data_IF_897774640866
#
_entry.id   IF_897774640866
#
_cell.length_a   1.000
_cell.length_b   1.000
_cell.length_c   1.000
_cell.angle_alpha   90.00
_cell.angle_beta   90.00
_cell.angle_gamma   90.00
#
_symmetry.space_group_name_H-M   'P 1'
#
loop_
_entity.id
_entity.type
_entity.pdbx_description
1 polymer ?
#
# COMPACT_ATOMS: atom_id res chain seq x y z
N UNK A 1 -51.61 -28.77 -62.57
CA UNK A 1 -52.10 -28.30 -61.10
C UNK A 1 -50.53 -28.60 -60.18
N UNK A 2 -49.70 -27.64 -60.06
CA UNK A 2 -48.16 -27.62 -59.81
C UNK A 2 -48.00 -28.17 -58.49
N UNK A 3 -47.00 -29.21 -58.16
CA UNK A 3 -46.37 -29.38 -57.58
C UNK A 3 -45.61 -28.19 -56.20
N UNK A 4 -46.24 -28.11 -54.62
CA UNK A 4 -44.94 -27.62 -53.92
C UNK A 4 -44.21 -28.43 -53.27
N UNK A 5 -43.03 -28.98 -53.11
CA UNK A 5 -42.21 -29.70 -52.06
C UNK A 5 -41.38 -28.30 -51.51
N UNK A 6 -41.95 -28.47 -49.81
CA UNK A 6 -41.47 -27.64 -49.04
C UNK A 6 -40.15 -28.04 -48.32
N UNK A 7 -39.08 -27.66 -48.75
CA UNK A 7 -37.78 -27.85 -48.12
C UNK A 7 -37.37 -27.11 -47.07
N UNK A 8 -37.16 -27.47 -45.64
CA UNK A 8 -36.68 -26.43 -45.05
C UNK A 8 -35.74 -26.87 -45.11
N UNK A 9 -34.62 -25.25 -45.09
CA UNK A 9 -32.91 -25.48 -44.99
C UNK A 9 -33.10 -24.75 -43.48
N UNK A 10 -32.39 -25.76 -42.52
CA UNK A 10 -32.08 -25.32 -40.92
C UNK A 10 -30.79 -24.47 -41.10
N UNK A 11 -30.75 -23.69 -40.77
CA UNK A 11 -28.99 -22.65 -40.72
C UNK A 11 -28.80 -22.76 -39.33
N UNK A 12 -27.84 -23.10 -39.71
CA UNK A 12 -26.26 -24.08 -38.08
C UNK A 12 -25.59 -22.56 -38.50
N UNK A 13 -25.81 -21.81 -37.03
CA UNK A 13 -25.24 -20.81 -36.94
C UNK A 13 -23.79 -21.30 -36.16
N UNK A 14 -22.84 -21.17 -36.65
CA UNK A 14 -21.28 -21.19 -36.38
C UNK A 14 -21.28 -20.38 -35.49
N UNK A 15 -21.31 -20.57 -34.23
CA UNK A 15 -21.15 -19.55 -33.14
C UNK A 15 -19.16 -20.02 -33.24
N UNK A 16 -18.43 -18.86 -33.92
CA UNK A 16 -16.80 -19.16 -33.62
C UNK A 16 -16.51 -18.23 -32.35
N UNK A 17 -16.31 -19.13 -31.44
CA UNK A 17 -15.48 -18.47 -30.16
C UNK A 17 -13.99 -18.37 -30.65
N UNK A 18 -13.87 -17.16 -31.00
CA UNK A 18 -12.93 -15.75 -30.85
C UNK A 18 -11.82 -15.79 -29.96
N UNK A 19 -11.32 -17.34 -29.64
CA UNK A 19 -10.14 -17.29 -28.66
C UNK A 19 -8.98 -15.87 -28.32
N UNK A 20 -9.13 -15.24 -28.43
CA UNK A 20 -8.07 -14.07 -28.42
C UNK A 20 -7.27 -14.37 -27.35
N UNK A 21 -6.08 -15.08 -28.47
CA UNK A 21 -4.79 -14.83 -27.56
C UNK A 21 -4.23 -13.31 -26.92
N UNK A 22 -4.80 -12.97 -25.76
CA UNK A 22 -4.30 -12.08 -25.21
C UNK A 22 -2.76 -12.69 -24.39
N UNK A 23 -1.63 -12.21 -24.72
CA UNK A 23 -0.81 -12.43 -23.94
C UNK A 23 -0.78 -11.61 -22.61
N UNK A 24 0.36 -12.75 -21.78
CA UNK A 24 -0.01 -11.95 -20.22
C UNK A 24 -0.23 -10.43 -20.20
N UNK A 25 -1.35 -9.97 -20.04
CA UNK A 25 -1.03 -8.36 -19.64
C UNK A 25 0.24 -8.13 -18.66
N UNK A 26 0.35 -8.56 -18.07
CA UNK A 26 1.58 -8.31 -16.97
C UNK A 26 2.48 -8.44 -17.92
N UNK A 27 3.54 -7.07 -17.15
CA UNK A 27 4.73 -6.89 -17.64
C UNK A 27 6.22 -7.84 -17.31
N UNK A 28 6.71 -8.50 -18.61
CA UNK A 28 8.20 -9.12 -18.62
C UNK A 28 8.46 -8.90 -16.73
N UNK A 29 8.90 -9.60 -15.91
CA UNK A 29 9.92 -9.94 -14.32
C UNK A 29 8.89 -9.33 -13.73
N UNK A 30 7.67 -9.19 -13.96
CA UNK A 30 6.42 -8.98 -13.14
C UNK A 30 5.38 -10.01 -12.91
N UNK A 31 4.71 -10.05 -11.83
CA UNK A 31 3.38 -10.95 -11.50
C UNK A 31 2.19 -9.76 -11.02
N UNK A 32 1.28 -10.51 -10.68
CA UNK A 32 0.06 -9.78 -10.38
C UNK A 32 -0.86 -10.61 -9.28
N UNK A 33 -0.07 -10.77 -8.01
CA UNK A 33 -0.89 -11.52 -7.38
C UNK A 33 -2.53 -11.43 -7.15
N UNK A 34 -3.39 -12.33 -6.83
CA UNK A 34 -4.72 -12.66 -7.25
C UNK A 34 -4.96 -11.53 -5.84
N UNK A 35 -4.67 -11.48 -4.36
CA UNK A 35 -4.73 -10.94 -3.51
C UNK A 35 -4.73 -9.02 -3.85
N UNK A 36 -4.33 -8.98 -5.11
CA UNK A 36 -3.89 -7.58 -5.67
C UNK A 36 -5.18 -6.62 -6.14
N UNK A 37 -5.98 -8.02 -6.89
CA UNK A 37 -6.94 -7.43 -7.97
C UNK A 37 -8.12 -6.25 -7.04
N UNK A 38 -8.54 -5.42 -7.97
CA UNK A 38 -9.75 -5.29 -7.38
C UNK A 38 -11.25 -5.99 -7.47
N UNK A 39 -11.86 -5.22 -6.15
CA UNK A 39 -13.22 -6.27 -6.31
C UNK A 39 -14.43 -6.34 -7.61
N UNK A 40 -13.93 -5.43 -8.87
CA UNK A 40 -14.29 -5.89 -9.95
C UNK A 40 -13.43 -6.48 -10.96
N UNK A 41 -12.44 -6.66 -10.47
CA UNK A 41 -11.32 -7.55 -11.27
C UNK A 41 -10.47 -6.81 -12.43
N UNK A 42 -10.90 -4.83 -12.05
CA UNK A 42 -10.12 -4.30 -13.67
C UNK A 42 -8.92 -4.10 -13.54
N UNK A 43 -8.68 -3.48 -12.09
CA UNK A 43 -7.17 -3.26 -12.01
C UNK A 43 -6.60 -4.39 -11.11
N UNK A 44 -5.05 -4.38 -10.86
CA UNK A 44 -4.05 -5.09 -9.95
C UNK A 44 -3.37 -4.30 -9.86
N UNK A 45 -1.74 -5.04 -9.14
CA UNK A 45 -0.68 -4.47 -8.87
C UNK A 45 0.22 -5.11 -9.23
N UNK A 46 1.42 -4.61 -9.79
CA UNK A 46 1.97 -5.79 -9.80
C UNK A 46 3.24 -5.34 -9.27
N UNK A 47 3.67 -6.95 -9.03
CA UNK A 47 4.96 -6.89 -7.33
C UNK A 47 5.90 -7.63 -8.68
N UNK A 48 7.36 -7.16 -8.76
CA UNK A 48 8.71 -7.52 -9.45
C UNK A 48 8.92 -8.80 -8.34
N UNK A 49 9.60 -9.85 -10.03
CA UNK A 49 10.13 -11.19 -9.17
C UNK A 49 11.07 -10.80 -9.22
N UNK A 50 11.86 -11.45 -7.98
CA UNK A 50 13.25 -11.79 -7.56
C UNK A 50 13.94 -12.02 -8.72
N UNK A 51 14.82 -11.80 -8.91
CA UNK A 51 15.91 -12.34 -10.05
C UNK A 51 15.48 -12.18 -11.44
N UNK A 52 14.52 -11.85 -11.86
CA UNK A 52 13.74 -11.99 -13.05
C UNK A 52 13.71 -9.90 -13.54
N UNK A 53 13.12 -9.41 -12.68
CA UNK A 53 12.71 -7.93 -12.52
C UNK A 53 13.96 -7.57 -12.88
N UNK A 54 14.42 -6.26 -13.24
CA UNK A 54 15.58 -5.08 -13.23
C UNK A 54 16.22 -4.70 -12.04
N UNK A 55 16.88 -4.75 -11.22
CA UNK A 55 17.58 -4.26 -10.19
C UNK A 55 17.86 -3.14 -10.23
N UNK A 56 16.95 -2.10 -10.16
CA UNK A 56 17.42 -0.71 -10.70
C UNK A 56 16.07 0.34 -9.40
N UNK A 57 16.38 1.61 -9.42
CA UNK A 57 15.87 2.57 -8.88
C UNK A 57 14.62 2.88 -9.34
N UNK A 58 13.76 2.14 -10.89
CA UNK A 58 12.99 2.23 -11.76
C UNK A 58 12.22 1.03 -11.38
N UNK A 59 12.31 0.18 -10.21
CA UNK A 59 11.49 -0.68 -10.14
C UNK A 59 10.79 -0.83 -9.00
N UNK A 60 8.96 -0.45 -9.69
CA UNK A 60 8.21 -0.37 -8.83
C UNK A 60 7.19 -1.64 -8.34
N UNK A 61 6.13 -1.43 -7.96
CA UNK A 61 4.88 -1.81 -7.58
C UNK A 61 4.07 -0.76 -8.50
N UNK A 62 3.55 -1.24 -9.54
CA UNK A 62 2.33 -0.49 -10.19
C UNK A 62 1.03 -0.91 -10.47
N UNK A 63 -0.05 0.33 -10.39
CA UNK A 63 -1.39 -0.58 -10.63
C UNK A 63 -1.40 -0.35 -12.07
N UNK A 64 -2.01 -1.65 -12.45
CA UNK A 64 -2.28 -1.72 -13.95
C UNK A 64 -3.71 -1.63 -14.47
N UNK A 65 -4.52 -2.12 -16.05
CA UNK A 65 -5.50 -2.34 -15.97
C UNK A 65 -5.43 -3.41 -16.91
N UNK A 66 -5.96 -4.74 -15.64
CA UNK A 66 -6.00 -6.05 -16.00
C UNK A 66 -6.05 -6.58 -18.02
N UNK A 67 -7.00 -6.07 -18.19
CA UNK A 67 -7.48 -6.29 -19.85
C UNK A 67 -6.79 -5.71 -20.97
N UNK A 68 -6.03 -4.88 -20.80
CA UNK A 68 -4.94 -4.05 -21.88
C UNK A 68 -3.56 -4.14 -21.13
N UNK A 69 -3.35 -4.55 -19.96
CA UNK A 69 -2.01 -4.53 -19.18
C UNK A 69 -1.42 -3.07 -19.25
N UNK A 70 -2.42 -2.58 -19.88
CA UNK A 70 -1.84 -0.62 -19.33
C UNK A 70 -1.41 -0.07 -17.94
N UNK A 71 -0.45 -0.09 -18.11
CA UNK A 71 0.59 0.51 -16.45
C UNK A 71 -0.48 2.11 -16.28
N UNK A 72 -1.13 2.02 -15.04
CA UNK A 72 -1.74 3.67 -14.88
C UNK A 72 -1.37 4.25 -13.82
N UNK A 73 -0.37 3.69 -13.04
CA UNK A 73 0.99 4.61 -12.91
C UNK A 73 2.01 3.43 -11.76
N UNK A 74 2.99 4.08 -11.38
CA UNK A 74 3.57 3.54 -10.38
C UNK A 74 3.32 4.22 -8.80
N UNK A 75 3.50 3.00 -7.36
CA UNK A 75 3.15 3.40 -6.76
C UNK A 75 4.47 4.02 -5.86
N UNK A 76 4.26 5.21 -5.34
CA UNK A 76 5.28 5.90 -5.05
C UNK A 76 5.65 5.78 -3.35
N UNK A 77 6.00 4.58 -2.99
CA UNK A 77 6.70 4.01 -2.00
C UNK A 77 8.06 2.73 -1.92
N UNK A 78 8.60 2.61 -1.20
CA UNK A 78 9.12 1.15 -1.46
C UNK A 78 8.58 0.38 -2.43
N UNK A 79 9.02 -0.49 -2.87
CA UNK A 79 9.17 -1.90 -3.46
C UNK A 79 9.07 -2.72 -2.67
N UNK A 80 7.61 -4.06 -2.66
CA UNK A 80 7.40 -5.06 -2.26
C UNK A 80 7.61 -5.73 -3.39
N UNK A 81 8.60 -7.16 -3.13
CA UNK A 81 8.88 -7.89 -3.95
C UNK A 81 8.08 -9.34 -3.67
N UNK A 82 8.09 -10.42 -4.92
CA UNK A 82 7.46 -11.20 -4.69
C UNK A 82 7.94 -12.26 -3.34
N UNK A 83 9.41 -12.11 -3.07
CA UNK A 83 10.02 -12.99 -2.40
C UNK A 83 11.06 -11.39 -1.20
N UNK A 84 10.63 -11.89 -0.30
CA UNK A 84 11.58 -10.88 0.77
C UNK A 84 11.39 -12.19 1.89
N UNK A 85 13.01 -10.99 2.79
CA UNK A 85 13.58 -12.28 3.30
C UNK A 85 12.72 -12.01 4.75
N UNK A 86 12.81 -10.66 5.60
CA UNK A 86 11.64 -10.18 6.17
C UNK A 86 10.52 -9.31 5.82
N UNK A 87 9.41 -9.58 5.47
CA UNK A 87 8.28 -9.27 5.32
C UNK A 87 7.86 -9.73 3.71
N UNK A 88 6.88 -8.85 2.82
CA UNK A 88 6.30 -9.60 1.89
C UNK A 88 5.15 -7.92 1.41
N UNK A 89 4.61 -8.46 0.05
CA UNK A 89 3.21 -7.79 -0.14
C UNK A 89 2.33 -8.42 0.47
N UNK A 90 1.63 -7.21 1.15
CA UNK A 90 0.51 -8.09 2.15
C UNK A 90 -0.96 -8.23 1.00
N UNK A 91 -1.94 -8.74 1.42
CA UNK A 91 -3.19 -8.40 0.42
C UNK A 91 -3.56 -7.59 -0.10
N UNK A 92 -3.80 -6.63 -0.87
CA UNK A 92 -4.27 -5.21 -0.97
C UNK A 92 -5.65 -4.70 -0.25
N UNK A 93 -5.86 -4.05 0.16
CA UNK A 93 -7.15 -3.68 0.23
C UNK A 93 -7.98 -2.43 -0.61
N UNK A 94 -9.33 -3.05 -0.99
CA UNK A 94 -9.77 -2.59 -2.10
C UNK A 94 -11.16 -1.71 -1.55
N UNK A 95 -11.54 -0.36 -1.63
CA UNK A 95 -12.77 -0.44 -0.80
C UNK A 95 -13.76 -0.71 -1.82
N UNK A 96 -14.86 -1.71 -1.60
CA UNK A 96 -16.10 -2.21 -2.43
C UNK A 96 -16.09 -1.62 -3.58
N UNK A 97 -16.12 -0.48 -3.40
CA UNK A 97 -16.65 0.02 -4.94
C UNK A 97 -15.22 0.55 -5.72
N UNK A 98 -13.89 0.02 -5.60
CA UNK A 98 -13.00 -0.36 -5.95
C UNK A 98 -11.93 1.63 -6.32
N UNK A 99 -12.75 2.27 -5.77
CA UNK A 99 -12.27 3.91 -5.95
C UNK A 99 -10.81 3.94 -5.01
N UNK A 100 -10.96 3.16 -4.11
CA UNK A 100 -9.64 3.45 -2.98
C UNK A 100 -8.72 2.04 -2.79
N UNK A 101 -7.17 2.34 -2.96
CA UNK A 101 -6.49 1.13 -2.69
C UNK A 101 -5.80 1.37 -1.19
N UNK A 102 -5.16 0.82 -0.48
CA UNK A 102 -4.48 0.26 0.16
C UNK A 102 -3.51 -0.50 0.29
N UNK A 103 -2.13 0.04 0.08
CA UNK A 103 -1.43 -1.28 -0.40
C UNK A 103 -0.14 -0.67 0.33
N UNK A 104 -0.07 -1.58 0.93
CA UNK A 104 0.96 -2.58 2.38
C UNK A 104 1.82 -3.13 1.87
N UNK A 105 3.12 -3.24 1.73
CA UNK A 105 4.70 -3.96 2.05
C UNK A 105 5.03 -4.16 3.40
N UNK A 106 4.77 -5.12 3.98
CA UNK A 106 5.29 -5.86 5.34
C UNK A 106 6.92 -5.74 5.45
N UNK A 107 7.35 -5.74 6.79
CA UNK A 107 8.95 -5.37 7.06
C UNK A 107 9.02 -5.97 8.36
N UNK A 108 10.19 -6.23 8.79
CA UNK A 108 11.10 -6.78 9.67
C UNK A 108 10.02 -6.37 11.08
N UNK A 109 10.00 -5.32 11.37
CA UNK A 109 10.19 -4.18 12.04
C UNK A 109 8.90 -3.33 12.22
N UNK A 110 8.75 -2.54 10.66
CA UNK A 110 7.72 -1.56 10.87
C UNK A 110 7.42 -2.37 8.95
N UNK A 111 6.41 -1.23 8.50
CA UNK A 111 5.75 -1.70 7.18
C UNK A 111 7.19 -0.87 6.37
N UNK A 112 7.80 -1.65 5.24
CA UNK A 112 8.04 -0.82 4.32
C UNK A 112 7.20 0.55 3.60
N UNK A 113 6.35 0.06 3.55
CA UNK A 113 5.49 0.60 2.73
C UNK A 113 4.06 1.03 2.93
N UNK A 114 3.16 1.65 3.31
CA UNK A 114 1.38 1.75 3.13
C UNK A 114 1.57 3.03 2.58
N UNK A 115 0.59 3.22 1.84
CA UNK A 115 0.10 4.00 0.54
C UNK A 115 -1.57 3.43 0.53
N UNK A 116 -2.14 5.18 0.68
CA UNK A 116 -3.35 5.48 0.07
C UNK A 116 -3.44 6.00 -1.14
N UNK A 117 -4.11 5.25 -2.32
CA UNK A 117 -4.36 5.40 -3.52
C UNK A 117 -5.73 6.09 -3.41
N UNK A 118 -6.06 6.87 -4.36
CA UNK A 118 -7.45 7.27 -5.17
C UNK A 118 -7.65 6.87 -6.46
N UNK A 119 -8.49 6.10 -7.02
CA UNK A 119 -8.84 5.71 -8.77
C UNK A 119 -9.80 6.74 -8.83
N UNK A 120 -9.55 7.36 -10.01
CA UNK A 120 -11.20 8.24 -10.53
C UNK A 120 -10.74 8.19 -11.83
N UNK A 121 -11.80 7.43 -12.73
CA UNK A 121 -12.14 7.28 -13.99
C UNK A 121 -10.83 6.72 -14.68
N UNK A 122 -10.56 5.84 -14.16
CA UNK A 122 -9.29 4.88 -14.75
C UNK A 122 -8.20 4.78 -14.68
N UNK A 123 -7.64 5.82 -13.83
CA UNK A 123 -6.55 6.51 -13.34
C UNK A 123 -6.19 6.81 -12.03
N UNK A 124 -4.92 7.11 -11.36
CA UNK A 124 -4.84 7.10 -10.11
C UNK A 124 -4.70 8.30 -9.92
N UNK A 125 -5.90 9.41 -9.09
CA UNK A 125 -6.37 10.31 -9.13
C UNK A 125 -4.92 11.18 -8.09
N UNK A 126 -4.87 10.62 -7.12
CA UNK A 126 -3.75 11.14 -6.30
C UNK A 126 -3.10 9.65 -5.39
N UNK A 127 -2.01 10.22 -4.67
CA UNK A 127 -1.67 9.05 -4.07
C UNK A 127 -0.99 9.60 -2.60
N UNK A 128 -1.20 8.81 -1.79
CA UNK A 128 -0.45 9.58 -0.13
C UNK A 128 0.24 8.19 0.53
N UNK A 129 1.77 8.58 0.95
CA UNK A 129 2.51 7.70 1.62
C UNK A 129 1.79 8.13 3.10
N UNK A 130 1.09 7.30 3.55
CA UNK A 130 0.76 7.38 4.94
C UNK A 130 1.63 7.37 6.22
N UNK A 131 2.77 6.03 5.56
CA UNK A 131 3.72 5.67 6.67
C UNK A 131 4.49 6.81 6.34
N UNK A 132 5.16 7.43 5.75
CA UNK A 132 5.60 8.89 5.72
C UNK A 132 5.36 10.16 6.39
N UNK A 133 4.30 10.21 5.80
CA UNK A 133 3.14 11.24 6.44
C UNK A 133 3.32 11.36 7.78
N UNK A 134 2.90 10.08 8.54
CA UNK A 134 2.83 9.58 10.22
C UNK A 134 4.08 10.07 10.70
N UNK A 135 5.01 9.23 10.21
CA UNK A 135 6.15 9.41 10.63
C UNK A 135 7.01 10.94 10.93
N UNK A 136 7.01 11.15 9.56
CA UNK A 136 7.41 13.16 9.72
C UNK A 136 6.34 13.53 11.03
N UNK A 137 5.38 13.66 10.80
CA UNK A 137 4.09 14.24 11.29
C UNK A 137 4.90 14.05 13.20
N UNK A 138 4.44 12.98 13.89
CA UNK A 138 4.82 12.55 15.19
C UNK A 138 6.47 12.62 15.48
N UNK A 139 7.58 12.95 14.62
CA UNK A 139 8.65 12.68 15.23
C UNK A 139 8.91 14.27 15.07
N UNK A 140 8.49 15.17 14.01
CA UNK A 140 8.40 16.87 14.77
C UNK A 140 7.60 17.33 15.84
N UNK A 141 6.07 16.75 16.14
CA UNK A 141 5.76 17.13 17.11
C UNK A 141 6.59 16.35 18.32
N UNK A 142 6.86 15.56 18.38
CA UNK A 142 7.73 14.87 19.55
C UNK A 142 9.15 15.45 20.04
N UNK A 143 9.63 16.04 18.33
CA UNK A 143 10.84 17.01 18.88
C UNK A 143 10.55 18.13 19.36
N UNK A 144 9.52 18.94 19.00
CA UNK A 144 8.94 20.04 19.81
C UNK A 144 8.05 19.73 20.77
N UNK A 145 7.97 18.93 21.67
CA UNK A 145 7.31 18.77 22.79
C UNK A 145 8.61 18.45 23.25
N UNK A 146 9.55 17.58 23.47
CA UNK A 146 10.56 16.95 24.45
C UNK A 146 12.14 17.00 23.68
N UNK A 147 12.65 18.47 23.07
CA UNK A 147 13.97 18.63 22.39
C UNK A 147 14.83 17.96 23.56
N UNK A 148 15.10 17.95 24.24
CA UNK A 148 16.10 17.54 25.01
C UNK A 148 16.36 15.63 25.30
N UNK A 149 15.20 15.72 25.50
CA UNK A 149 14.92 14.09 25.46
C UNK A 149 15.08 13.44 24.15
N UNK A 150 14.59 14.09 23.36
CA UNK A 150 14.03 13.46 21.78
C UNK A 150 15.90 13.90 21.33
N UNK A 151 16.55 14.40 21.27
CA UNK A 151 18.25 14.96 21.28
C UNK A 151 18.96 13.62 22.28
N UNK A 152 18.41 12.98 23.18
CA UNK A 152 19.37 12.09 23.82
C UNK A 152 19.01 10.44 23.22
N UNK A 153 17.69 10.66 22.89
CA UNK A 153 17.26 9.50 22.41
C UNK A 153 17.91 9.18 21.02
N UNK A 154 17.48 10.18 20.16
CA UNK A 154 18.32 9.90 18.80
C UNK A 154 19.99 9.80 19.19
N UNK A 155 20.33 10.33 20.04
CA UNK A 155 22.08 9.91 20.06
C UNK A 155 22.45 8.54 20.97
N UNK A 156 21.09 8.00 21.56
CA UNK A 156 21.26 6.42 22.44
C UNK A 156 21.26 5.52 21.31
N UNK A 157 20.22 5.71 19.95
CA UNK A 157 19.79 5.14 18.98
C UNK A 157 20.34 5.46 17.79
N UNK A 158 21.54 6.14 17.89
CA UNK A 158 22.57 6.25 16.47
C UNK A 158 23.12 4.50 16.08
N UNK A 159 22.68 4.45 14.86
CA UNK A 159 23.17 3.55 14.20
C UNK A 159 22.29 2.33 13.97
N UNK A 160 21.05 2.13 14.64
CA UNK A 160 19.93 1.42 14.05
C UNK A 160 19.82 1.07 13.00
N UNK A 161 20.12 1.73 11.57
CA UNK A 161 19.62 1.58 10.56
C UNK A 161 17.83 2.70 10.06
N UNK A 162 17.99 2.74 8.55
CA UNK A 162 16.94 3.57 8.53
C UNK A 162 15.81 3.04 8.44
N UNK A 163 15.90 1.63 9.01
CA UNK A 163 13.96 1.01 9.41
C UNK A 163 13.41 2.33 10.68
N UNK A 164 14.42 2.72 11.56
CA UNK A 164 14.18 3.31 12.57
C UNK A 164 14.52 4.82 12.30
N UNK A 165 13.62 5.46 11.90
CA UNK A 165 13.05 6.77 11.26
C UNK A 165 14.06 7.98 12.29
N UNK A 166 15.01 8.46 12.40
CA UNK A 166 16.07 9.38 13.36
C UNK A 166 16.04 8.09 14.88
N UNK A 167 16.21 7.22 14.51
CA UNK A 167 16.30 6.10 15.75
C UNK A 167 15.77 5.54 16.82
N UNK A 168 14.02 6.08 16.37
CA UNK A 168 13.15 5.76 17.06
C UNK A 168 12.26 4.48 15.86
N UNK A 169 11.48 4.12 17.08
CA UNK A 169 10.70 2.75 16.45
C UNK A 169 9.18 3.40 15.94
N UNK A 170 8.46 3.70 15.25
CA UNK A 170 7.41 4.18 14.26
C UNK A 170 6.29 3.48 13.55
N UNK A 171 5.29 2.78 14.53
CA UNK A 171 4.39 2.24 14.00
C UNK A 171 3.31 3.20 13.30
N UNK A 172 2.57 3.11 12.32
CA UNK A 172 1.45 3.75 11.82
C UNK A 172 0.75 2.57 11.68
N UNK A 173 -0.81 2.60 11.85
CA UNK A 173 -1.59 1.86 11.83
C UNK A 173 -3.09 2.25 11.03
N UNK A 174 -3.70 1.94 10.19
CA UNK A 174 -5.09 2.44 9.73
C UNK A 174 -5.87 2.13 10.18
N UNK A 175 -7.20 2.39 10.56
CA UNK A 175 -8.21 1.97 11.40
C UNK A 175 -9.70 1.69 10.30
N UNK A 176 -10.48 0.94 10.96
CA UNK A 176 -12.37 1.16 10.05
C UNK A 176 -12.22 0.55 8.77
N UNK A 177 -12.83 0.80 8.24
CA UNK A 177 -13.04 0.62 6.91
C UNK A 177 -12.10 1.09 6.11
N UNK A 178 -12.17 0.93 4.78
CA UNK A 178 -11.36 1.48 3.56
C UNK A 178 -12.65 2.91 3.22
N UNK A 179 -12.33 3.68 3.80
CA UNK A 179 -13.21 4.92 3.47
C UNK A 179 -12.47 6.27 3.93
N UNK A 180 -13.19 7.24 3.22
CA UNK A 180 -12.43 8.73 3.50
C UNK A 180 -13.71 9.12 4.92
N UNK A 181 -13.36 9.91 6.00
CA UNK A 181 -11.78 10.13 6.07
C UNK A 181 -11.01 8.42 6.76
N UNK A 182 -9.59 8.58 6.32
CA UNK A 182 -9.22 7.29 6.40
C UNK A 182 -8.30 7.69 8.19
N UNK A 183 -8.64 6.94 8.98
CA UNK A 183 -8.49 7.08 10.36
C UNK A 183 -6.85 6.08 10.54
N UNK A 184 -5.54 7.32 11.19
CA UNK A 184 -4.50 6.92 11.24
C UNK A 184 -4.04 7.04 12.75
N UNK A 185 -3.53 5.93 13.45
CA UNK A 185 -2.69 6.28 14.52
C UNK A 185 -1.28 5.93 14.30
N UNK A 186 -0.76 6.64 15.02
CA UNK A 186 0.91 6.56 15.02
C UNK A 186 1.44 6.50 16.24
N UNK A 187 2.68 5.72 16.64
CA UNK A 187 3.05 5.28 17.98
C UNK A 187 4.55 5.55 17.58
N UNK A 188 4.90 6.28 18.74
CA UNK A 188 6.61 6.25 18.46
C UNK A 188 7.40 6.16 19.81
N UNK A 189 8.09 5.01 19.87
CA UNK A 189 9.24 5.06 20.71
C UNK A 189 10.24 4.78 20.99
N UNK A 190 11.64 5.42 21.87
CA UNK A 190 13.12 5.28 21.77
C UNK A 190 13.32 4.03 22.43
N UNK A 191 12.40 3.00 22.88
CA UNK A 191 12.68 1.85 23.61
C UNK A 191 11.98 0.75 23.45
N UNK A 192 11.95 -0.19 22.07
CA UNK A 192 10.76 -0.89 21.51
C UNK A 192 10.98 -2.02 22.32
N UNK A 193 11.78 -2.22 23.16
CA UNK A 193 12.23 -3.97 23.55
C UNK A 193 12.36 -3.66 24.92
N UNK A 194 11.66 -2.51 25.84
CA UNK A 194 11.70 -2.10 26.73
C UNK A 194 12.59 -2.13 27.77
N UNK A 195 14.23 -1.92 27.45
CA UNK A 195 14.86 -2.40 28.11
C UNK A 195 14.96 -1.27 29.25
N UNK A 196 15.66 -2.38 30.20
CA UNK A 196 15.83 -1.51 31.51
C UNK A 196 16.63 -0.36 31.59
N UNK A 197 16.68 0.47 32.59
CA UNK A 197 17.13 1.81 32.38
C UNK A 197 17.68 2.75 31.10
N UNK A 198 17.02 2.15 30.39
CA UNK A 198 17.35 3.31 29.05
C UNK A 198 16.62 4.49 28.81
N UNK A 199 17.18 5.61 28.36
CA UNK A 199 15.85 6.55 28.01
C UNK A 199 15.08 6.30 27.58
N UNK A 200 13.79 6.56 27.80
CA UNK A 200 12.55 6.32 27.50
C UNK A 200 11.53 7.51 26.70
N UNK A 201 11.23 7.77 25.29
CA UNK A 201 10.49 8.73 24.65
C UNK A 201 9.58 8.00 24.36
N UNK A 202 8.37 8.18 24.51
CA UNK A 202 7.37 7.56 23.87
C UNK A 202 6.48 8.93 23.69
N UNK A 203 5.56 8.75 22.53
CA UNK A 203 4.43 9.74 22.13
C UNK A 203 3.54 9.01 21.22
N UNK A 204 2.04 9.38 21.16
CA UNK A 204 1.37 8.59 20.22
C UNK A 204 0.38 9.80 19.38
N UNK A 205 -0.21 9.63 17.95
CA UNK A 205 -0.33 10.56 17.10
C UNK A 205 -2.04 10.09 16.53
N UNK A 206 -2.98 10.69 16.77
CA UNK A 206 -4.00 10.36 16.12
C UNK A 206 -3.71 11.76 14.57
N UNK A 207 -4.61 10.95 13.41
CA UNK A 207 -4.41 11.71 12.50
C UNK A 207 -5.90 11.07 11.26
N UNK A 208 -5.52 11.56 10.33
CA UNK A 208 -6.50 11.08 8.81
C UNK A 208 -6.18 11.15 7.96
N UNK A 209 -6.56 10.60 6.78
CA UNK A 209 -6.32 10.60 5.25
C UNK A 209 -7.71 11.83 4.82
N UNK A 210 -7.83 12.61 4.32
CA UNK A 210 -8.81 13.10 3.74
C UNK A 210 -8.95 12.67 2.54
N UNK A 211 -10.22 13.02 1.77
CA UNK A 211 -10.65 13.09 0.15
C UNK A 211 -10.11 13.22 -0.72
N UNK A 212 -8.77 14.58 -0.22
CA UNK A 212 -8.03 14.96 -1.19
C UNK A 212 -6.55 14.58 -1.31
N UNK A 213 -6.85 13.19 -0.19
CA UNK A 213 -4.97 13.01 0.00
C UNK A 213 -4.04 13.72 1.14
N UNK A 214 -4.54 14.50 1.74
CA UNK A 214 -4.12 15.55 2.89
C UNK A 214 -4.18 14.76 4.28
N UNK A 215 -2.92 14.39 4.56
CA UNK A 215 -2.68 13.54 5.84
C UNK A 215 -2.78 14.67 7.04
N UNK A 216 -3.86 14.84 7.87
CA UNK A 216 -4.30 15.74 9.24
C UNK A 216 -4.25 15.01 10.29
N UNK A 217 -3.44 15.33 11.18
CA UNK A 217 -3.08 15.38 12.48
C UNK A 217 -4.39 16.11 13.41
N UNK A 218 -4.89 15.23 14.25
CA UNK A 218 -6.39 15.44 15.30
C UNK A 218 -5.91 15.62 16.54
N UNK A 219 -5.03 14.97 16.89
CA UNK A 219 -4.41 14.52 18.35
C UNK A 219 -3.07 14.39 18.58
N UNK A 220 -2.62 14.98 19.56
CA UNK A 220 -0.97 14.53 20.00
C UNK A 220 -0.98 14.17 21.41
N UNK A 221 -0.29 13.29 21.65
CA UNK A 221 -0.19 13.16 23.40
C UNK A 221 1.61 12.74 23.05
N UNK A 222 2.22 13.06 23.91
CA UNK A 222 3.49 12.87 24.86
C UNK A 222 3.40 11.91 25.83
N UNK A 223 3.95 11.34 25.80
CA UNK A 223 3.66 10.30 27.01
C UNK A 223 3.58 8.58 26.04
N UNK A 224 3.12 7.22 27.13
CA UNK A 224 2.84 6.14 27.07
C UNK A 224 1.46 6.16 26.37
N UNK A 225 0.66 5.57 25.26
CA UNK A 225 -0.40 5.51 24.89
C UNK A 225 -0.85 4.14 24.26
N UNK A 226 -1.71 3.13 24.82
CA UNK A 226 -2.29 2.41 23.76
C UNK A 226 -2.26 2.25 22.14
N UNK A 227 -1.56 1.86 21.57
CA UNK A 227 -1.54 1.54 19.85
C UNK A 227 -1.99 0.15 20.29
N UNK A 228 -2.92 -1.12 19.84
CA UNK A 228 -2.87 -2.35 19.95
C UNK A 228 -2.82 -2.43 18.53
N UNK A 229 -1.39 -3.34 18.16
CA UNK A 229 -1.82 -3.65 16.32
C UNK A 229 -2.58 -5.27 16.96
N UNK A 230 -3.51 -4.96 15.86
CA UNK A 230 -4.05 -6.45 15.94
C UNK A 230 -3.73 -7.30 14.52
#
# INVERSE_FOLDING_TARGET
MFLHLSVRVALVLFLALRVSAWGDPVPKGFLVPEDSLSPDGRYGVTVPILDEAPDTDATHNSVIEMKTGKILGAIRASTGWNRMNHGGVLPAQWSPDGSLLLWTVDGKWFFHSLVLLKMEKGRIAWQTDVLKAGQQAILARTKKAAPAKYAAAKKANAGNGSAYPEGFSVDVVTKGDLAFPLHVDVSLTSNPKDIPDEPTLESNLQGLVNERGEFVVTAFHLGRGHTERF
#
